data_IF_814529583777
#
_entry.id   IF_814529583777
#
_cell.length_a   1.000
_cell.length_b   1.000
_cell.length_c   1.000
_cell.angle_alpha   90.00
_cell.angle_beta   90.00
_cell.angle_gamma   90.00
#
_symmetry.space_group_name_H-M   'P 1'
#
loop_
_entity.id
_entity.type
_entity.pdbx_description
1 polymer ?
#
# COMPACT_ATOMS: atom_id res chain seq x y z
N UNK A 1 9.65 -16.69 -7.22
CA UNK A 1 8.69 -15.96 -7.61
C UNK A 1 8.76 -14.99 -8.78
N UNK A 2 7.35 -14.59 -9.07
CA UNK A 2 7.85 -13.84 -10.22
C UNK A 2 8.03 -12.73 -9.54
N UNK A 3 8.40 -11.85 -9.26
CA UNK A 3 8.23 -9.96 -9.38
C UNK A 3 6.85 -9.41 -9.30
N UNK A 4 6.57 -8.68 -8.68
CA UNK A 4 5.84 -7.59 -9.44
C UNK A 4 6.09 -6.73 -10.49
N UNK A 5 5.08 -6.65 -11.10
CA UNK A 5 5.68 -5.24 -12.10
C UNK A 5 4.90 -4.24 -11.59
N UNK A 6 4.18 -2.87 -12.70
CA UNK A 6 3.53 -2.09 -12.22
C UNK A 6 1.57 -2.23 -12.50
N UNK A 7 1.69 -3.11 -13.20
CA UNK A 7 -0.08 -3.91 -13.39
C UNK A 7 -0.47 -4.46 -12.12
N UNK A 8 0.85 -5.32 -11.91
CA UNK A 8 0.07 -6.22 -10.49
C UNK A 8 0.31 -5.77 -9.44
N UNK A 9 1.19 -4.30 -9.29
CA UNK A 9 0.76 -4.06 -8.04
C UNK A 9 -0.19 -2.75 -7.79
N UNK A 10 -0.32 -2.13 -9.01
CA UNK A 10 -1.68 -1.10 -9.50
C UNK A 10 -3.09 -2.05 -9.17
N UNK A 11 -3.22 -3.40 -9.80
CA UNK A 11 -4.09 -4.28 -9.49
C UNK A 11 -4.47 -4.63 -8.52
N UNK A 12 -3.40 -4.92 -7.53
CA UNK A 12 -3.36 -5.27 -6.12
C UNK A 12 -3.82 -4.28 -5.02
N UNK A 13 -3.45 -2.69 -5.08
CA UNK A 13 -3.70 -1.58 -5.05
C UNK A 13 -4.95 -1.50 -5.40
N UNK A 14 -5.53 -1.78 -5.96
CA UNK A 14 -7.23 -1.46 -6.13
C UNK A 14 -7.77 -2.46 -6.01
N UNK A 15 -7.69 -4.16 -5.92
CA UNK A 15 -7.98 -4.57 -4.93
C UNK A 15 -8.29 -4.54 -3.63
N UNK A 16 -7.33 -4.00 -3.01
CA UNK A 16 -7.03 -4.14 -1.17
C UNK A 16 -7.90 -2.62 -1.16
N UNK A 17 -8.39 -1.85 -2.18
CA UNK A 17 -9.41 -0.47 -1.84
C UNK A 17 -10.59 -1.35 -1.90
N UNK A 18 -11.07 -1.80 -2.97
CA UNK A 18 -12.47 -2.54 -3.09
C UNK A 18 -12.92 -3.29 -1.67
N UNK A 19 -12.25 -4.13 -0.92
CA UNK A 19 -11.70 -4.91 0.04
C UNK A 19 -12.05 -4.33 1.29
N UNK A 20 -11.43 -2.71 1.47
CA UNK A 20 -11.80 -1.90 2.56
C UNK A 20 -13.10 -1.30 2.60
N UNK A 21 -13.76 -0.92 1.46
CA UNK A 21 -15.37 -0.29 1.10
C UNK A 21 -16.08 -1.93 1.21
N UNK A 22 -16.38 -2.47 1.08
CA UNK A 22 -16.74 -3.91 1.01
C UNK A 22 -17.04 -3.67 2.63
N UNK A 23 -15.85 -4.03 3.41
CA UNK A 23 -15.83 -4.12 4.89
C UNK A 23 -16.45 -2.27 5.47
N UNK A 24 -16.61 -1.67 4.49
CA UNK A 24 -17.11 -0.32 5.64
C UNK A 24 -15.47 0.26 6.40
N UNK A 25 -14.58 -0.09 5.60
CA UNK A 25 -13.55 0.42 6.78
C UNK A 25 -13.27 1.62 6.20
N UNK A 26 -12.35 2.80 7.00
CA UNK A 26 -12.39 4.30 6.63
C UNK A 26 -11.34 4.28 5.03
N UNK A 27 -11.20 5.01 4.08
CA UNK A 27 -10.02 4.93 3.42
C UNK A 27 -8.99 5.36 4.14
N UNK A 28 -7.67 5.20 3.73
CA UNK A 28 -6.47 5.07 4.13
C UNK A 28 -5.32 5.32 3.07
N UNK A 29 -4.35 6.43 3.54
CA UNK A 29 -3.58 6.56 2.41
C UNK A 29 -2.03 5.63 3.21
N UNK A 30 -1.52 4.92 2.50
CA UNK A 30 -0.48 4.54 2.64
C UNK A 30 0.80 5.14 2.27
N UNK A 31 2.00 5.36 2.85
CA UNK A 31 2.95 5.49 2.23
C UNK A 31 3.71 4.26 1.99
N UNK A 32 4.10 3.98 1.06
CA UNK A 32 5.22 2.59 0.37
C UNK A 32 6.64 3.24 0.40
N UNK A 33 7.38 2.47 0.59
CA UNK A 33 8.61 2.71 0.68
C UNK A 33 9.55 1.61 -0.18
N UNK A 34 11.05 2.04 -0.40
CA UNK A 34 12.07 0.57 -1.35
C UNK A 34 11.26 0.18 -2.78
N UNK A 35 11.92 -0.64 -3.18
CA UNK A 35 11.86 -1.22 -5.04
C UNK A 35 10.37 -0.82 -5.14
N UNK A 36 8.99 -1.05 -4.39
CA UNK A 36 7.66 -0.65 -4.87
C UNK A 36 7.67 0.91 -4.86
N UNK A 37 7.74 1.61 -4.19
CA UNK A 37 7.85 2.98 -4.45
C UNK A 37 8.80 3.96 -5.63
N UNK A 38 9.82 3.53 -5.69
CA UNK A 38 10.36 3.86 -7.21
C UNK A 38 9.37 3.33 -8.55
N UNK A 39 8.84 2.05 -8.72
CA UNK A 39 8.37 1.11 -9.31
C UNK A 39 7.30 2.06 -9.81
N UNK A 40 6.09 2.37 -8.58
CA UNK A 40 4.50 3.13 -8.24
C UNK A 40 5.05 5.07 -8.80
N UNK A 41 6.16 5.08 -8.39
CA UNK A 41 6.38 6.31 -8.73
C UNK A 41 6.93 6.59 -10.79
N UNK A 42 7.04 5.66 -10.74
CA UNK A 42 7.15 5.31 -12.46
C UNK A 42 9.05 6.09 -12.72
N UNK A 43 9.90 5.65 -11.82
CA UNK A 43 11.13 6.11 -11.34
C UNK A 43 11.66 5.07 -12.37
N UNK A 44 11.26 3.82 -12.18
CA UNK A 44 12.19 2.50 -12.33
C UNK A 44 11.29 1.52 -13.20
N UNK A 45 11.87 0.88 -14.20
CA UNK A 45 10.90 -0.48 -14.77
C UNK A 45 11.75 -1.63 -14.86
N UNK A 46 11.46 -2.01 -13.20
CA UNK A 46 12.33 -3.07 -12.63
C UNK A 46 11.11 -3.78 -12.22
N UNK A 47 11.01 -5.31 -11.49
CA UNK A 47 10.27 -5.77 -11.02
C UNK A 47 10.49 -5.55 -9.80
N UNK A 48 9.40 -6.20 -8.54
CA UNK A 48 9.76 -6.31 -7.01
C UNK A 48 9.03 -7.44 -6.45
N UNK A 49 10.25 -7.90 -5.28
CA UNK A 49 9.20 -8.93 -5.18
C UNK A 49 8.04 -8.69 -3.51
N UNK A 50 7.94 -7.54 -3.19
CA UNK A 50 7.09 -6.97 -2.33
C UNK A 50 6.76 -5.54 -2.24
N UNK A 51 5.97 -5.43 -1.32
CA UNK A 51 5.17 -3.66 -1.42
C UNK A 51 5.59 -3.52 0.50
N UNK A 52 6.74 -2.67 0.84
CA UNK A 52 6.81 -2.30 1.91
C UNK A 52 5.80 -1.11 2.76
N UNK A 53 5.05 -1.26 2.93
CA UNK A 53 3.79 -0.22 4.18
C UNK A 53 4.58 0.30 5.47
N UNK A 54 5.62 1.54 5.28
CA UNK A 54 6.22 2.11 6.42
C UNK A 54 5.47 3.28 7.66
N UNK A 55 4.35 4.12 7.01
CA UNK A 55 3.60 4.46 7.55
C UNK A 55 2.38 5.05 6.99
N UNK A 56 1.28 5.38 7.53
CA UNK A 56 0.41 5.97 7.08
C UNK A 56 0.17 7.91 7.15
N UNK A 57 -1.05 8.12 6.18
CA UNK A 57 -1.15 9.70 6.38
C UNK A 57 -2.18 9.57 7.31
N UNK A 58 -1.82 10.28 8.24
CA UNK A 58 -3.01 10.81 9.36
C UNK A 58 -4.26 12.37 8.97
N UNK A 59 -5.62 11.50 9.11
CA UNK A 59 -6.51 12.30 8.55
C UNK A 59 -6.73 13.66 8.40
N UNK A 60 -5.99 14.86 9.80
CA UNK A 60 -5.96 15.52 10.08
C UNK A 60 -4.64 16.03 10.11
N UNK A 61 -4.44 17.49 9.07
CA UNK A 61 -3.11 18.18 8.25
C UNK A 61 -2.31 16.95 7.84
N UNK A 62 -2.07 16.26 7.65
CA UNK A 62 -1.28 15.22 6.19
C UNK A 62 -0.24 14.91 7.51
N UNK A 63 0.12 14.73 8.15
CA UNK A 63 0.39 14.21 9.54
C UNK A 63 1.43 12.66 8.71
N UNK A 64 2.47 12.29 8.79
CA UNK A 64 2.98 11.18 8.63
C UNK A 64 3.12 9.66 10.37
N UNK A 65 2.15 9.45 10.17
CA UNK A 65 1.76 8.10 11.46
C UNK A 65 2.52 6.86 11.21
N UNK A 66 3.54 6.17 12.12
CA UNK A 66 3.94 4.61 11.78
C UNK A 66 2.67 4.02 11.42
N UNK A 67 3.44 3.06 10.04
CA UNK A 67 1.95 1.95 10.01
C UNK A 67 2.87 0.56 11.11
N UNK A 68 3.77 0.69 12.02
CA UNK A 68 3.73 0.01 12.98
C UNK A 68 2.97 0.21 14.33
N UNK A 69 2.42 -0.71 14.81
CA UNK A 69 2.00 -2.19 14.15
C UNK A 69 0.63 -1.72 12.83
N UNK A 70 0.92 -2.94 12.03
CA UNK A 70 -0.37 -2.13 11.16
C UNK A 70 -1.50 -2.33 11.69
N UNK A 71 -2.50 -1.20 11.35
CA UNK A 71 -3.64 -1.37 11.68
C UNK A 71 -4.91 -2.33 11.59
N UNK A 72 -5.22 -2.82 12.35
CA UNK A 72 -5.81 -4.38 12.90
C UNK A 72 -6.69 -4.74 11.51
N UNK A 73 -7.47 -3.92 11.44
CA UNK A 73 -7.98 -4.23 9.92
C UNK A 73 -7.34 -4.31 8.48
N UNK A 74 -6.53 -4.07 8.32
CA UNK A 74 -5.31 -4.54 7.47
C UNK A 74 -4.83 -5.70 7.56
N UNK A 75 -4.43 -5.99 8.79
CA UNK A 75 -3.85 -7.50 9.09
C UNK A 75 -5.04 -8.84 9.14
N UNK A 76 -6.18 -8.52 8.89
CA UNK A 76 -7.36 -9.41 8.23
C UNK A 76 -7.88 -9.72 6.87
N UNK A 77 -7.19 -8.63 6.22
CA UNK A 77 -7.13 -8.79 5.10
C UNK A 77 -5.96 -9.66 4.30
N UNK A 78 -4.83 -9.92 4.87
CA UNK A 78 -4.14 -10.78 4.70
C UNK A 78 -3.29 -12.03 4.75
#
# INVERSE_FOLDING_TARGET
MPGFDQNAIDESLYLLGELLDLEKERPIHLLVSGGSALLAAEIVARTTNDVDVIALRGEVDGEIVSAYPLPDFLKRIG
#
